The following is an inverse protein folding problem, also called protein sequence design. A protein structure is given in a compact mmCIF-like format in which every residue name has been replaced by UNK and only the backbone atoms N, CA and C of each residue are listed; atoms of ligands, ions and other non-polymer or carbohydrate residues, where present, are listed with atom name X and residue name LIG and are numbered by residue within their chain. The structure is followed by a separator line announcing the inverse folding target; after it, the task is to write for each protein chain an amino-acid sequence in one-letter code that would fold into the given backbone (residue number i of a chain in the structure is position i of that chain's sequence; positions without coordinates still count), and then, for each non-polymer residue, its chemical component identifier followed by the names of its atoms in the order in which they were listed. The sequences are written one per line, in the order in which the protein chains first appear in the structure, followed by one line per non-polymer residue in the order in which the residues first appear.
data_IF_142750204689
#
_entry.id   IF_142750204689
#
_cell.length_a   1.000
_cell.length_b   1.000
_cell.length_c   1.000
_cell.angle_alpha   90.00
_cell.angle_beta   90.00
_cell.angle_gamma   90.00
#
_symmetry.space_group_name_H-M   'P 1'
#
loop_
_entity.id
_entity.type
_entity.pdbx_description
1 polymer ?
#
# COMPACT_ATOMS: atom_id res chain seq x y z
N UNK A 1 -22.35 -6.49 7.33
CA UNK A 1 -20.76 -6.82 7.65
C UNK A 1 -20.80 -8.29 8.31
N UNK A 2 -19.86 -8.99 7.45
CA UNK A 2 -19.53 -10.55 8.20
C UNK A 2 -18.41 -10.90 8.46
N UNK A 3 -17.51 -11.60 9.93
CA UNK A 3 -16.45 -12.15 9.80
C UNK A 3 -16.30 -13.44 9.15
N UNK A 4 -15.11 -13.92 8.08
CA UNK A 4 -14.65 -14.92 7.84
C UNK A 4 -13.74 -15.85 9.21
N UNK A 5 -13.75 -16.89 9.75
CA UNK A 5 -13.15 -17.82 10.40
C UNK A 5 -12.96 -19.26 10.18
N UNK A 6 -11.75 -19.59 10.67
CA UNK A 6 -11.45 -20.47 9.62
C UNK A 6 -11.16 -20.77 8.36
N UNK A 7 -10.80 -19.33 7.79
CA UNK A 7 -10.22 -18.89 6.50
C UNK A 7 -9.02 -20.03 5.80
N UNK A 8 -8.29 -20.68 6.58
CA UNK A 8 -7.46 -21.66 6.34
C UNK A 8 -5.85 -21.13 5.40
N UNK A 9 -6.52 -19.56 5.64
CA UNK A 9 -5.22 -18.73 5.48
C UNK A 9 -4.47 -18.72 6.66
N UNK A 10 -3.00 -19.17 6.61
CA UNK A 10 -1.70 -19.70 8.00
C UNK A 10 -1.55 -18.16 8.68
N UNK A 11 -1.73 -18.75 9.61
CA UNK A 11 -1.80 -17.37 10.61
C UNK A 11 -0.66 -16.14 10.68
N UNK A 12 0.82 -17.10 10.74
CA UNK A 12 1.75 -16.52 10.42
C UNK A 12 2.20 -15.91 9.28
N UNK A 13 1.62 -16.16 7.78
CA UNK A 13 1.20 -15.02 6.67
C UNK A 13 0.98 -13.94 6.95
N UNK A 14 -0.41 -13.98 7.84
CA UNK A 14 -1.06 -12.55 8.11
C UNK A 14 0.01 -11.75 9.15
N UNK A 15 0.55 -12.81 9.98
CA UNK A 15 1.21 -11.82 11.24
C UNK A 15 2.68 -11.36 10.44
N UNK A 16 3.28 -12.25 9.73
CA UNK A 16 4.14 -11.52 8.68
C UNK A 16 4.20 -10.30 7.99
N UNK A 17 2.76 -10.38 7.04
CA UNK A 17 1.88 -9.08 6.05
C UNK A 17 1.98 -8.08 7.01
N UNK A 18 1.06 -7.71 8.20
CA UNK A 18 1.23 -6.92 9.32
C UNK A 18 2.15 -6.55 9.75
N UNK A 19 3.72 -7.15 9.76
CA UNK A 19 4.91 -6.96 10.46
C UNK A 19 4.94 -5.94 9.60
N UNK A 20 5.51 -6.44 8.42
CA UNK A 20 6.27 -5.62 7.10
C UNK A 20 5.57 -4.44 6.55
N UNK A 21 4.14 -4.06 6.65
CA UNK A 21 3.65 -3.30 6.22
C UNK A 21 3.41 -2.25 7.43
N UNK A 22 3.76 -2.67 8.87
CA UNK A 22 4.09 -2.02 10.03
C UNK A 22 5.48 -1.30 9.74
N UNK A 23 6.27 -1.70 9.81
CA UNK A 23 7.77 -1.79 9.76
C UNK A 23 8.04 -0.73 8.78
N UNK A 24 7.65 -0.94 7.01
CA UNK A 24 7.46 0.05 6.56
C UNK A 24 6.56 1.60 6.82
N UNK A 25 5.74 1.10 7.76
CA UNK A 25 5.06 2.42 8.05
C UNK A 25 5.36 3.59 8.77
N UNK A 26 6.43 2.73 9.63
CA UNK A 26 7.12 3.38 10.56
C UNK A 26 8.63 4.21 10.28
N UNK A 27 9.08 3.99 8.71
CA UNK A 27 9.93 4.25 7.89
C UNK A 27 9.68 5.94 8.34
N UNK A 28 11.08 6.80 8.35
CA UNK A 28 11.16 8.57 8.07
C UNK A 28 9.66 8.83 7.12
N UNK A 29 9.39 9.56 6.88
CA UNK A 29 8.57 10.19 6.02
C UNK A 29 9.33 10.03 4.58
N UNK A 30 10.56 10.99 4.76
CA UNK A 30 11.66 10.71 3.37
C UNK A 30 11.58 9.82 2.85
N UNK A 31 11.97 9.03 3.42
CA UNK A 31 11.89 7.37 2.70
C UNK A 31 10.66 6.93 2.12
N UNK A 32 9.68 7.22 2.57
CA UNK A 32 8.42 6.94 2.43
C UNK A 32 7.51 7.40 0.89
N UNK A 33 8.37 8.64 1.16
CA UNK A 33 7.69 9.34 -0.19
C UNK A 33 8.63 9.53 -1.42
N UNK A 34 9.70 8.84 -1.47
CA UNK A 34 10.33 7.90 -2.20
C UNK A 34 9.71 7.16 -3.47
N UNK A 35 8.63 6.47 -2.88
CA UNK A 35 7.56 5.47 -3.31
C UNK A 35 6.39 6.04 -3.63
N UNK A 36 6.23 8.02 -3.48
CA UNK A 36 5.09 8.45 -3.60
C UNK A 36 4.24 8.06 -5.15
N UNK A 37 3.32 7.84 -5.70
CA UNK A 37 2.17 8.05 -6.49
C UNK A 37 3.08 8.72 -7.33
N UNK A 38 3.97 8.02 -8.80
CA UNK A 38 4.77 8.99 -9.40
C UNK A 38 3.66 9.87 -10.50
N UNK A 39 3.57 10.98 -10.66
CA UNK A 39 2.76 11.64 -11.43
C UNK A 39 3.68 12.25 -13.42
N UNK A 40 3.33 10.38 -13.60
CA UNK A 40 3.93 10.54 -15.07
C UNK A 40 2.67 10.38 -16.13
N UNK A 41 2.72 11.68 -16.57
CA UNK A 41 2.15 12.10 -17.53
C UNK A 41 0.16 12.25 -17.76
N UNK A 42 -0.16 11.64 -18.16
CA UNK A 42 -1.48 11.52 -17.78
C UNK A 42 -2.40 10.75 -17.77
N UNK A 43 -1.71 9.47 -17.28
CA UNK A 43 -1.93 8.28 -17.22
C UNK A 43 -1.51 7.94 -14.91
N UNK A 44 -2.52 8.66 -14.07
CA UNK A 44 -2.26 8.15 -12.97
C UNK A 44 -1.85 6.54 -12.72
N UNK A 45 -0.70 6.05 -12.89
CA UNK A 45 -0.62 5.04 -12.20
C UNK A 45 -0.85 5.31 -10.52
N UNK A 46 -2.23 4.85 -10.16
CA UNK A 46 -2.34 4.90 -8.68
C UNK A 46 -1.93 4.22 -7.60
N UNK A 47 -0.72 3.59 -8.42
CA UNK A 47 0.18 2.65 -7.40
C UNK A 47 1.26 3.46 -6.39
N UNK A 48 1.98 3.00 -5.12
CA UNK A 48 2.62 4.06 -4.68
C UNK A 48 2.02 4.32 -3.26
N UNK A 49 2.62 5.67 -2.37
CA UNK A 49 2.30 5.66 -1.10
C UNK A 49 1.70 7.23 -1.32
N UNK A 50 0.79 7.31 -0.49
CA UNK A 50 -0.39 8.00 -0.46
C UNK A 50 -0.88 8.66 0.44
N UNK A 51 -0.51 10.36 1.04
CA UNK A 51 -1.16 10.51 2.10
C UNK A 51 -2.40 11.28 2.11
N UNK A 52 -2.99 11.45 0.93
CA UNK A 52 -4.54 12.07 0.49
C UNK A 52 -5.03 10.78 -0.29
N UNK A 53 -6.28 10.26 0.74
CA UNK A 53 -7.51 9.86 0.14
C UNK A 53 -7.95 10.32 -0.48
N UNK A 54 -8.74 10.37 -1.84
CA UNK A 54 -9.44 11.27 -2.78
C UNK A 54 -10.66 11.96 -1.94
N UNK A 55 -10.99 13.32 -2.16
CA UNK A 55 -11.92 13.86 -1.77
C UNK A 55 -13.04 13.30 -2.29
N UNK A 56 -13.68 13.22 -0.79
CA UNK A 56 -15.22 13.20 -0.71
C UNK A 56 -15.70 14.49 -1.40
N UNK A 57 -16.86 14.02 -1.81
CA UNK A 57 -17.81 14.77 -2.75
C UNK A 57 -18.15 16.13 -1.98
N UNK A 58 -17.76 16.16 -0.72
CA UNK A 58 -17.91 16.83 0.01
C UNK A 58 -16.92 17.80 0.29
N UNK A 59 -15.55 17.42 -0.08
CA UNK A 59 -14.10 18.39 -0.11
C UNK A 59 -13.49 17.75 1.38
N UNK A 60 -14.30 16.97 2.03
CA UNK A 60 -13.34 16.50 3.12
C UNK A 60 -12.44 15.36 2.71
N UNK A 61 -10.95 15.41 3.33
CA UNK A 61 -9.78 14.54 3.43
C UNK A 61 -10.04 13.65 4.14
N UNK A 62 -9.67 12.23 3.69
CA UNK A 62 -9.23 11.64 5.17
C UNK A 62 -8.12 11.97 5.85
N UNK A 63 -7.93 11.84 6.68
CA UNK A 63 -6.75 11.54 7.86
C UNK A 63 -5.98 10.00 7.73
N UNK A 64 -5.54 10.08 6.66
CA UNK A 64 -4.92 8.76 6.17
C UNK A 64 -3.71 8.82 5.22
N UNK A 65 -2.90 7.89 6.01
CA UNK A 65 -1.44 7.66 4.89
C UNK A 65 -2.11 6.18 4.30
N UNK A 66 -1.85 5.99 3.20
CA UNK A 66 -1.64 4.40 2.20
C UNK A 66 -0.66 4.20 1.46
N UNK A 67 -0.60 3.07 1.16
CA UNK A 67 0.26 2.40 0.12
C UNK A 67 -0.56 1.64 -0.92
N UNK A 68 -0.43 1.48 -1.97
CA UNK A 68 -1.29 0.72 -3.27
C UNK A 68 -0.75 0.43 -3.93
N UNK A 69 -0.48 -1.39 -4.52
CA UNK A 69 -0.35 -1.84 -5.22
C UNK A 69 -0.94 -3.09 -5.40
N UNK A 70 -1.19 -3.29 -7.32
CA UNK A 70 -1.61 -4.61 -7.65
C UNK A 70 -0.76 -5.72 -7.58
N UNK A 71 -1.32 -6.60 -6.81
CA UNK A 71 -0.81 -7.77 -6.70
C UNK A 71 -1.28 -9.15 -7.58
N UNK A 72 -2.37 -9.04 -8.34
CA UNK A 72 -2.88 -9.58 -9.10
C UNK A 72 -3.57 -9.22 -10.30
N UNK A 73 -3.70 -9.78 -11.59
CA UNK A 73 -3.18 -10.68 -11.72
C UNK A 73 -1.70 -10.72 -12.07
N UNK A 74 -0.56 -11.76 -12.34
CA UNK A 74 0.50 -11.56 -12.62
C UNK A 74 1.58 -10.50 -13.74
N UNK A 75 1.24 -10.71 -14.27
CA UNK A 75 0.91 -9.68 -15.69
C UNK A 75 0.65 -8.28 -15.37
N UNK A 76 -0.24 -8.10 -14.33
CA UNK A 76 -0.06 -6.31 -14.43
C UNK A 76 0.07 -6.13 -12.82
N UNK A 77 1.38 -7.15 -12.39
CA UNK A 77 1.90 -6.70 -11.11
C UNK A 77 3.04 -5.72 -11.58
N UNK A 78 3.94 -4.61 -11.22
CA UNK A 78 4.50 -3.59 -11.18
C UNK A 78 5.37 -3.91 -9.87
N UNK A 79 6.35 -4.55 -10.11
CA UNK A 79 7.63 -4.03 -8.73
C UNK A 79 8.38 -3.50 -8.78
N UNK A 80 8.57 -2.48 -9.48
CA UNK A 80 9.43 -1.49 -9.69
C UNK A 80 9.02 -0.59 -8.71
N UNK A 81 7.59 -0.38 -8.13
CA UNK A 81 6.64 0.22 -7.40
C UNK A 81 7.11 -0.04 -5.62
N UNK A 82 7.75 -1.58 -5.69
CA UNK A 82 7.27 -1.98 -4.24
C UNK A 82 8.18 -1.46 -3.43
N UNK A 83 8.03 -1.49 -2.26
CA UNK A 83 8.82 -1.00 -0.88
C UNK A 83 10.44 -1.88 -1.31
N UNK A 84 11.60 -1.72 -1.39
CA UNK A 84 13.08 -2.02 -0.82
C UNK A 84 12.79 -2.26 0.57
N UNK A 85 12.24 -1.40 1.46
CA UNK A 85 12.78 -1.56 2.81
C UNK A 85 11.32 -1.56 3.36
N UNK A 86 11.01 -2.74 4.28
CA UNK A 86 12.04 -3.58 4.54
C UNK A 86 12.51 -4.69 3.92
N UNK A 87 12.90 -5.32 3.61
CA UNK A 87 13.90 -6.14 2.48
C UNK A 87 13.00 -7.71 2.28
N UNK A 88 11.89 -7.82 3.48
CA UNK A 88 11.28 -8.86 3.99
C UNK A 88 9.55 -8.33 3.15
N UNK A 89 9.68 -6.96 2.46
CA UNK A 89 8.25 -6.78 1.75
C UNK A 89 8.10 -7.78 0.61
#
# INVERSE_FOLDING_TARGET
MFQIVNHEIPNDVIRKLQSVGKEFFELPQEEKEVYAEPVIGSDISSEGYGTKHQKELSGKRGWVDHFFHIIWPPSSVNYSVWPTKPPSY
#
